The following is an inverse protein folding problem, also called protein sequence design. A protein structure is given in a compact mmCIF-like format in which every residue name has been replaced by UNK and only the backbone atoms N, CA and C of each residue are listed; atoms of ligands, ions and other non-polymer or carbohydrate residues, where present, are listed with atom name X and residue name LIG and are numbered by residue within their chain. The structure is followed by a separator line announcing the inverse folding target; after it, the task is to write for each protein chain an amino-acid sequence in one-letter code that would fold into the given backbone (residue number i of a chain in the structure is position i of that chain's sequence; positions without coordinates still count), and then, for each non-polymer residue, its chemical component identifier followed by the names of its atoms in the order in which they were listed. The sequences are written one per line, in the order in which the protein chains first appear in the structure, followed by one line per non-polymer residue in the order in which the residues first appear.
data_IF_371590830215
#
_entry.id   IF_371590830215
#
_cell.length_a   1.000
_cell.length_b   1.000
_cell.length_c   1.000
_cell.angle_alpha   90.00
_cell.angle_beta   90.00
_cell.angle_gamma   90.00
#
_symmetry.space_group_name_H-M   'P 1'
#
loop_
_entity.id
_entity.type
_entity.pdbx_description
1 polymer ?
#
# COMPACT_ATOMS: atom_id res chain seq x y z
N UNK A 1 40.00 41.49 -66.31
CA UNK A 1 39.27 42.39 -67.24
C UNK A 1 37.89 42.78 -66.47
N UNK A 2 38.15 43.88 -66.65
CA UNK A 2 36.42 44.60 -66.03
C UNK A 2 35.58 44.45 -64.95
N UNK A 3 35.79 45.32 -64.08
CA UNK A 3 35.75 46.94 -63.87
C UNK A 3 34.45 47.56 -64.12
N UNK A 4 33.68 47.89 -62.87
CA UNK A 4 32.85 48.79 -62.46
C UNK A 4 31.67 48.79 -61.91
N UNK A 5 31.99 49.26 -60.40
CA UNK A 5 31.92 50.78 -59.95
C UNK A 5 30.19 51.18 -59.66
N UNK A 6 30.42 51.31 -58.16
CA UNK A 6 29.42 52.57 -57.90
C UNK A 6 28.10 53.20 -58.23
N UNK A 7 27.16 52.83 -56.64
CA UNK A 7 26.66 54.36 -56.37
C UNK A 7 26.36 54.05 -55.38
N UNK A 8 26.83 55.08 -54.16
CA UNK A 8 25.80 55.29 -53.09
C UNK A 8 24.66 56.38 -53.57
N UNK A 9 23.72 56.14 -52.65
CA UNK A 9 22.26 57.09 -52.22
C UNK A 9 22.04 57.12 -51.25
N UNK A 10 22.33 57.93 -49.56
CA UNK A 10 21.68 57.90 -48.54
C UNK A 10 20.62 58.77 -48.84
N UNK A 11 19.38 58.60 -47.78
CA UNK A 11 18.30 59.34 -47.41
C UNK A 11 17.58 59.10 -45.98
N UNK A 12 18.17 59.92 -45.20
CA UNK A 12 17.44 60.08 -44.08
C UNK A 12 16.42 59.92 -43.20
N UNK A 13 16.70 59.87 -41.82
CA UNK A 13 16.04 59.14 -40.67
C UNK A 13 14.51 59.67 -40.81
N UNK A 14 13.70 58.99 -40.12
CA UNK A 14 12.35 59.19 -39.22
C UNK A 14 12.60 58.02 -38.20
N UNK A 15 12.60 58.85 -37.37
CA UNK A 15 12.42 57.70 -35.56
C UNK A 15 10.73 57.97 -35.43
N UNK A 16 10.21 56.62 -35.55
CA UNK A 16 8.84 56.49 -35.23
C UNK A 16 9.26 55.53 -33.91
N UNK A 17 8.70 56.54 -32.47
CA UNK A 17 8.74 55.38 -31.28
C UNK A 17 7.52 54.81 -31.50
N UNK A 18 7.44 53.80 -30.88
CA UNK A 18 6.00 52.86 -30.75
C UNK A 18 6.39 52.50 -29.68
N UNK A 19 5.50 52.96 -29.22
CA UNK A 19 5.32 52.20 -27.19
C UNK A 19 4.50 50.99 -27.72
N UNK A 20 5.31 49.97 -27.10
CA UNK A 20 4.53 48.63 -27.32
C UNK A 20 3.93 48.89 -26.06
N UNK A 21 2.53 48.71 -25.67
CA UNK A 21 1.57 48.35 -24.85
C UNK A 21 2.14 46.71 -24.61
N UNK A 22 2.11 46.21 -23.18
CA UNK A 22 2.60 44.98 -23.44
C UNK A 22 1.17 44.71 -22.74
N UNK A 23 0.05 44.06 -23.44
CA UNK A 23 -0.74 43.44 -22.90
C UNK A 23 -0.79 41.83 -22.50
N UNK A 24 -0.92 42.48 -20.56
CA UNK A 24 -0.63 40.57 -19.98
C UNK A 24 -2.22 40.18 -20.06
N UNK A 25 -1.71 38.91 -21.43
CA UNK A 25 -2.72 37.72 -21.31
C UNK A 25 -2.70 37.12 -19.35
N UNK A 26 -3.33 37.58 -19.13
CA UNK A 26 -3.88 36.66 -17.83
C UNK A 26 -4.66 35.76 -18.53
N UNK A 27 -3.87 34.38 -18.21
CA UNK A 27 -4.54 32.92 -18.58
C UNK A 27 -5.13 32.27 -17.92
N UNK A 28 -6.33 31.62 -18.26
CA UNK A 28 -7.39 31.10 -17.27
C UNK A 28 -6.36 30.80 -16.15
N UNK A 29 -7.02 31.23 -14.99
CA UNK A 29 -6.31 30.39 -13.09
C UNK A 29 -7.32 28.80 -13.66
N UNK A 30 -6.13 28.53 -13.74
CA UNK A 30 -6.55 26.85 -13.71
C UNK A 30 -7.67 26.43 -11.60
N UNK A 31 -8.83 26.01 -12.35
CA UNK A 31 -9.53 25.99 -11.12
C UNK A 31 -8.69 24.65 -10.46
N UNK A 32 -8.30 25.23 -9.03
CA UNK A 32 -7.84 24.24 -8.18
C UNK A 32 -9.09 23.39 -8.04
N UNK A 33 -9.28 22.09 -8.44
CA UNK A 33 -9.99 21.09 -7.97
C UNK A 33 -9.72 21.08 -6.26
N UNK A 34 -10.99 21.54 -5.74
CA UNK A 34 -10.80 22.02 -4.41
C UNK A 34 -11.57 20.00 -3.83
N UNK A 35 -10.69 19.47 -4.02
CA UNK A 35 -10.88 18.28 -2.48
C UNK A 35 -11.99 18.59 -1.89
N UNK A 36 -13.03 18.01 -1.47
CA UNK A 36 -14.31 18.57 -0.87
C UNK A 36 -13.57 18.01 0.61
N UNK A 37 -13.07 19.04 1.72
CA UNK A 37 -12.68 18.94 3.14
C UNK A 37 -13.69 18.69 3.66
N UNK A 38 -13.83 17.15 4.25
CA UNK A 38 -14.71 16.75 4.99
C UNK A 38 -13.74 16.73 6.41
N UNK A 39 -14.31 18.11 6.88
CA UNK A 39 -13.78 18.43 7.82
C UNK A 39 -15.14 18.31 8.91
N UNK A 40 -14.80 17.97 10.81
CA UNK A 40 -15.37 17.84 11.06
C UNK A 40 -15.58 16.41 11.78
N UNK A 41 -14.62 15.85 12.42
CA UNK A 41 -14.69 14.79 13.67
C UNK A 41 -13.02 14.90 14.21
N UNK A 42 -12.93 16.56 15.46
CA UNK A 42 -11.72 16.19 15.52
C UNK A 42 -10.78 15.17 16.56
N UNK A 43 -11.05 14.10 16.44
CA UNK A 43 -10.71 13.06 17.74
C UNK A 43 -10.85 11.73 16.08
N UNK A 44 -10.78 11.92 14.77
CA UNK A 44 -10.72 10.78 14.15
C UNK A 44 -9.14 10.64 13.26
N UNK A 45 -8.39 11.29 13.38
CA UNK A 45 -6.89 11.29 12.84
C UNK A 45 -5.78 10.93 13.67
N UNK A 46 -5.78 10.66 15.12
CA UNK A 46 -4.96 10.53 16.17
C UNK A 46 -4.98 8.69 16.20
N UNK A 47 -5.14 7.98 15.37
CA UNK A 47 -5.44 6.37 16.18
C UNK A 47 -4.50 5.64 14.98
N UNK A 48 -3.59 4.56 15.64
CA UNK A 48 -2.99 3.71 15.21
C UNK A 48 -3.69 2.33 15.47
N UNK A 49 -3.94 1.35 14.22
CA UNK A 49 -4.62 0.11 14.85
C UNK A 49 -3.55 -1.00 14.27
N UNK A 50 -3.41 -2.37 15.73
CA UNK A 50 -2.67 -2.87 15.12
C UNK A 50 -3.16 -4.38 15.52
N UNK A 51 -3.31 -5.37 14.18
CA UNK A 51 -3.84 -7.16 14.22
C UNK A 51 -2.93 -7.63 14.81
N UNK A 52 -3.01 -8.43 15.37
CA UNK A 52 -2.42 -9.45 16.53
C UNK A 52 -2.17 -10.79 15.71
N UNK A 53 -3.10 -11.49 14.99
CA UNK A 53 -3.03 -12.80 14.34
C UNK A 53 -2.93 -13.73 15.09
N UNK A 54 -3.17 -13.79 16.53
CA UNK A 54 -3.40 -14.64 17.48
C UNK A 54 -4.35 -15.73 17.29
N UNK A 55 -3.37 -16.97 17.53
CA UNK A 55 -4.58 -18.43 16.72
C UNK A 55 -5.67 -18.34 17.52
N UNK A 56 -5.30 -18.39 19.22
CA UNK A 56 -6.24 -18.56 19.94
C UNK A 56 -7.72 -17.68 20.44
N UNK A 57 -7.58 -16.55 19.34
CA UNK A 57 -8.87 -15.27 19.05
C UNK A 57 -7.58 -13.68 18.73
N UNK A 58 -7.86 -13.60 17.24
CA UNK A 58 -7.67 -12.22 16.58
C UNK A 58 -8.14 -11.34 17.55
N UNK A 59 -7.35 -10.30 17.43
CA UNK A 59 -7.70 -8.86 18.05
C UNK A 59 -7.30 -7.97 17.21
N UNK A 60 -7.83 -6.81 17.56
CA UNK A 60 -6.87 -5.32 17.04
C UNK A 60 -6.98 -4.75 17.90
N UNK A 61 -5.78 -4.36 18.68
CA UNK A 61 -5.41 -3.42 19.01
C UNK A 61 -5.16 -1.75 19.23
N UNK A 62 -5.94 -1.28 19.88
CA UNK A 62 -5.91 0.44 19.01
C UNK A 62 -5.18 1.41 19.92
N UNK A 63 -4.44 2.23 19.48
CA UNK A 63 -3.01 3.13 19.84
C UNK A 63 -3.82 4.64 19.75
N UNK A 64 -3.93 5.58 20.62
CA UNK A 64 -4.27 7.05 20.79
C UNK A 64 -2.76 7.33 20.56
N UNK A 65 -2.54 8.20 18.89
CA UNK A 65 -1.43 9.10 18.99
C UNK A 65 -1.07 10.52 19.14
N UNK A 66 0.03 10.09 19.85
CA UNK A 66 0.03 12.34 20.51
C UNK A 66 0.57 13.10 19.24
N UNK A 67 0.66 14.50 19.54
CA UNK A 67 1.24 15.39 18.83
C UNK A 67 2.64 15.03 18.54
N UNK A 68 3.43 14.15 18.92
CA UNK A 68 4.40 14.09 18.75
C UNK A 68 4.66 12.76 18.35
N UNK A 69 4.08 11.92 17.79
CA UNK A 69 3.88 10.32 17.43
C UNK A 69 4.25 9.33 17.97
N UNK A 70 4.28 9.54 19.27
CA UNK A 70 4.32 8.26 20.40
C UNK A 70 2.82 7.97 20.87
N UNK A 71 2.83 6.50 21.07
CA UNK A 71 1.87 5.92 21.05
C UNK A 71 1.25 5.68 22.53
N UNK A 72 0.15 5.56 22.75
CA UNK A 72 -0.55 5.38 24.01
C UNK A 72 -1.78 4.31 23.68
N UNK A 73 -1.53 3.29 24.65
CA UNK A 73 -2.70 2.03 24.35
C UNK A 73 -3.96 2.57 24.82
N UNK A 74 -5.04 2.70 23.76
CA UNK A 74 -6.30 2.97 23.99
C UNK A 74 -7.23 1.87 24.21
N UNK A 75 -7.09 0.64 23.66
CA UNK A 75 -8.33 -0.57 23.50
C UNK A 75 -7.59 -1.70 23.08
N UNK A 76 -8.50 -2.87 23.52
CA UNK A 76 -8.21 -4.27 22.67
C UNK A 76 -9.44 -4.27 22.15
N UNK A 77 -9.82 -5.04 21.26
CA UNK A 77 -10.97 -5.15 20.64
C UNK A 77 -10.93 -6.84 19.83
N UNK A 78 -11.80 -7.27 20.55
CA UNK A 78 -11.65 -8.88 19.66
C UNK A 78 -12.51 -8.86 18.08
N UNK A 79 -12.23 -9.18 17.10
CA UNK A 79 -12.23 -9.89 15.60
C UNK A 79 -13.72 -10.49 15.74
N UNK A 80 -13.84 -11.45 16.70
CA UNK A 80 -14.70 -12.41 16.46
C UNK A 80 -14.15 -13.97 15.75
N UNK A 81 -13.04 -13.70 15.23
CA UNK A 81 -12.28 -14.79 14.57
C UNK A 81 -11.06 -15.63 14.87
N UNK A 82 -10.44 -15.82 14.76
CA UNK A 82 -9.29 -16.89 15.21
C UNK A 82 -8.11 -16.24 14.14
N UNK A 83 -6.88 -15.27 14.83
CA UNK A 83 -5.52 -15.77 13.57
C UNK A 83 -5.43 -17.06 12.77
N UNK A 84 -4.27 -16.88 12.12
CA UNK A 84 -4.08 -18.29 11.23
C UNK A 84 -2.76 -18.01 11.46
N UNK A 85 -1.63 -19.23 10.98
CA UNK A 85 -0.43 -19.12 10.18
C UNK A 85 -0.35 -20.41 9.47
N UNK A 86 0.95 -19.68 8.47
CA UNK A 86 0.87 -20.64 6.71
C UNK A 86 2.47 -21.31 7.58
N UNK A 87 2.22 -22.12 7.06
CA UNK A 87 3.42 -23.52 7.62
C UNK A 87 4.57 -22.53 7.06
N UNK A 88 5.66 -22.39 7.90
CA UNK A 88 7.12 -22.44 7.97
C UNK A 88 7.26 -20.82 8.30
N UNK A 89 6.05 -20.20 8.67
CA UNK A 89 6.18 -18.95 8.55
C UNK A 89 6.82 -18.50 10.22
N UNK A 90 7.59 -17.47 10.64
CA UNK A 90 8.00 -17.38 11.69
C UNK A 90 7.97 -16.07 12.32
N UNK A 91 8.17 -14.92 11.38
CA UNK A 91 7.96 -13.79 11.76
C UNK A 91 6.53 -12.59 11.60
N UNK A 92 5.62 -13.45 10.48
CA UNK A 92 4.47 -12.92 9.66
C UNK A 92 3.77 -14.53 9.64
N UNK A 93 2.85 -14.53 10.19
CA UNK A 93 1.94 -15.55 10.30
C UNK A 93 1.17 -16.09 9.27
N UNK A 94 0.76 -14.67 8.72
CA UNK A 94 -0.02 -14.30 7.40
C UNK A 94 0.73 -14.27 6.07
N UNK A 95 2.06 -14.10 6.06
CA UNK A 95 2.50 -13.85 4.58
C UNK A 95 2.89 -13.02 3.78
N UNK A 96 2.42 -11.85 4.08
CA UNK A 96 1.24 -10.99 3.50
C UNK A 96 1.02 -9.50 3.70
N UNK A 97 0.29 -8.56 2.76
CA UNK A 97 0.78 -7.34 3.33
C UNK A 97 -0.79 -6.57 3.02
N UNK A 98 -1.63 -5.96 3.66
CA UNK A 98 -2.73 -5.47 3.80
C UNK A 98 -3.86 -6.47 4.58
N UNK A 99 -3.79 -7.62 5.49
CA UNK A 99 -4.51 -7.76 6.54
C UNK A 99 -5.65 -6.73 7.23
N UNK A 100 -5.19 -5.90 7.41
CA UNK A 100 -5.69 -4.86 8.53
C UNK A 100 -5.98 -3.43 6.99
N UNK A 101 -7.44 -2.91 6.59
CA UNK A 101 -7.59 -2.23 6.17
C UNK A 101 -8.59 -1.13 6.56
N UNK A 102 -8.19 0.06 6.06
CA UNK A 102 -8.66 0.73 6.79
C UNK A 102 -9.77 2.04 5.61
N UNK A 103 -11.01 1.75 5.42
CA UNK A 103 -12.20 2.80 4.11
C UNK A 103 -12.78 4.08 5.25
N UNK A 104 -11.73 5.39 4.66
CA UNK A 104 -12.08 6.49 5.32
C UNK A 104 -13.72 6.92 4.82
N UNK A 105 -14.09 6.50 3.65
CA UNK A 105 -15.23 7.08 3.26
C UNK A 105 -16.62 6.13 3.97
N UNK A 106 -16.22 5.33 4.73
CA UNK A 106 -17.29 4.64 5.95
C UNK A 106 -17.06 4.46 6.69
N UNK A 107 -16.01 5.25 7.35
CA UNK A 107 -15.29 4.33 8.86
C UNK A 107 -15.27 3.50 9.58
N UNK A 108 -14.73 2.57 8.26
CA UNK A 108 -14.48 0.93 8.57
C UNK A 108 -13.46 0.32 8.82
N UNK A 109 -12.87 -0.40 9.61
CA UNK A 109 -11.80 -0.87 9.42
C UNK A 109 -12.36 -2.32 8.92
N UNK A 110 -11.47 -3.30 8.35
CA UNK A 110 -11.36 -4.66 7.93
C UNK A 110 -10.27 -5.36 8.39
N UNK A 111 -10.69 -6.63 9.24
CA UNK A 111 -9.42 -7.23 9.75
C UNK A 111 -9.79 -8.53 9.21
N UNK A 112 -8.50 -8.99 8.25
CA UNK A 112 -8.87 -10.66 8.45
C UNK A 112 -8.80 -11.56 9.60
N UNK A 113 -9.21 -12.63 9.46
CA UNK A 113 -9.11 -13.95 10.60
C UNK A 113 -8.83 -15.24 9.70
N UNK A 114 -7.70 -15.62 9.42
CA UNK A 114 -7.34 -16.69 8.76
C UNK A 114 -7.37 -17.53 8.63
N UNK A 115 -7.65 -17.81 10.10
CA UNK A 115 -7.74 -19.52 10.72
C UNK A 115 -9.30 -19.47 10.98
N UNK A 116 -10.13 -18.73 10.96
CA UNK A 116 -11.62 -19.27 10.68
C UNK A 116 -12.35 -18.79 9.30
N UNK A 117 -11.66 -17.99 8.65
CA UNK A 117 -11.59 -17.83 6.94
C UNK A 117 -13.35 -16.74 6.86
N UNK A 118 -12.77 -15.83 7.78
CA UNK A 118 -13.68 -14.45 7.97
C UNK A 118 -12.99 -12.80 7.91
N UNK A 119 -13.62 -11.93 7.58
CA UNK A 119 -13.53 -10.68 7.72
C UNK A 119 -13.85 -10.19 8.82
N UNK A 120 -13.68 -9.32 9.55
CA UNK A 120 -14.42 -8.39 11.07
C UNK A 120 -14.56 -7.46 10.00
N UNK A 121 -15.71 -6.78 10.60
CA UNK A 121 -15.56 -5.26 10.26
C UNK A 121 -16.35 -4.87 11.18
N UNK A 122 -15.04 -3.65 11.50
CA UNK A 122 -15.58 -2.96 12.72
C UNK A 122 -16.06 -0.90 12.43
N UNK A 123 -16.70 -0.85 12.95
CA UNK A 123 -17.23 0.78 12.91
C UNK A 123 -16.00 1.93 13.70
N UNK A 124 -14.87 2.91 13.07
CA UNK A 124 -13.95 3.39 13.87
C UNK A 124 -14.45 5.19 14.44
N UNK A 125 -14.39 4.97 15.60
CA UNK A 125 -14.28 6.42 16.41
C UNK A 125 -13.50 7.06 16.91
N UNK A 126 -12.80 7.79 16.20
CA UNK A 126 -11.20 8.02 16.84
C UNK A 126 -10.47 6.81 17.21
N UNK A 127 -9.65 6.52 18.21
CA UNK A 127 -9.25 5.46 18.56
C UNK A 127 -10.11 4.68 19.32
N UNK A 128 -11.52 4.54 19.27
CA UNK A 128 -12.20 3.12 19.20
C UNK A 128 -13.12 2.55 17.70
N UNK A 129 -13.14 0.83 18.69
CA UNK A 129 -13.63 0.24 17.59
C UNK A 129 -14.81 -0.49 18.35
N UNK A 130 -15.77 -0.30 17.31
CA UNK A 130 -16.80 -1.77 17.25
C UNK A 130 -17.36 -2.29 16.47
N UNK A 131 -16.95 -3.45 16.54
CA UNK A 131 -17.33 -4.43 15.76
C UNK A 131 -18.94 -4.51 15.61
N UNK A 132 -18.96 -4.62 13.77
CA UNK A 132 -20.41 -4.41 13.17
C UNK A 132 -20.88 -6.17 12.51
N UNK A 133 -19.77 -6.36 12.04
CA UNK A 133 -20.09 -8.13 11.62
C UNK A 133 -18.88 -8.90 11.23
N UNK A 134 -18.83 -9.79 11.36
CA UNK A 134 -17.96 -11.03 11.09
C UNK A 134 -18.89 -11.66 9.73
N UNK A 135 -18.01 -11.99 8.51
CA UNK A 135 -18.65 -12.24 7.28
C UNK A 135 -17.21 -13.13 6.74
N UNK A 136 -17.71 -14.36 6.14
CA UNK A 136 -17.19 -15.40 5.36
C UNK A 136 -16.18 -14.46 4.30
N UNK A 137 -15.19 -15.54 4.40
CA UNK A 137 -13.57 -14.56 3.32
C UNK A 137 -14.26 -14.65 1.78
N UNK A 138 -15.09 -15.73 2.05
CA UNK A 138 -15.56 -16.49 0.52
C UNK A 138 -14.54 -17.59 -0.37
N UNK A 139 -13.31 -17.68 0.48
CA UNK A 139 -11.92 -18.67 0.32
C UNK A 139 -11.76 -19.30 1.62
N UNK A 140 -10.20 -19.75 1.43
CA UNK A 140 -9.68 -20.32 2.84
C UNK A 140 -8.21 -19.46 2.84
N UNK A 141 -8.26 -18.96 4.82
CA UNK A 141 -6.92 -18.27 5.38
C UNK A 141 -7.28 -16.79 4.32
N UNK A 142 -8.06 -16.24 4.69
CA UNK A 142 -7.79 -14.77 4.24
C UNK A 142 -6.46 -13.75 4.50
N UNK A 143 -5.91 -13.51 3.86
CA UNK A 143 -4.63 -12.91 4.03
C UNK A 143 -4.26 -11.13 3.45
N UNK A 144 -5.10 -10.65 2.78
CA UNK A 144 -5.23 -9.35 2.82
C UNK A 144 -6.72 -8.79 1.91
N UNK A 145 -7.01 -7.06 2.18
CA UNK A 145 -8.19 -6.75 1.68
C UNK A 145 -7.78 -5.16 1.15
N UNK A 146 -8.26 -5.15 -0.30
CA UNK A 146 -8.33 -4.08 -0.88
C UNK A 146 -9.53 -3.22 -0.85
N UNK A 147 -9.68 -2.54 -0.73
CA UNK A 147 -11.01 -1.49 -0.99
C UNK A 147 -10.77 -0.16 -1.96
N UNK A 148 -11.79 0.36 -2.71
CA UNK A 148 -11.89 1.27 -3.13
C UNK A 148 -13.27 2.08 -3.98
N UNK A 149 -13.88 2.85 -2.90
CA UNK A 149 -15.22 3.55 -2.66
C UNK A 149 -16.16 2.75 -2.10
N UNK A 150 -16.98 1.85 -2.86
CA UNK A 150 -18.14 0.60 -2.08
C UNK A 150 -17.82 -1.03 -2.50
N UNK A 151 -16.34 -1.08 -3.36
CA UNK A 151 -15.58 -2.42 -3.56
C UNK A 151 -14.90 -2.72 -2.21
N UNK A 152 -14.87 -3.78 -2.11
CA UNK A 152 -13.75 -4.92 -1.03
C UNK A 152 -13.43 -6.12 -2.07
N UNK A 153 -12.17 -6.17 -2.15
CA UNK A 153 -11.69 -7.43 -2.47
C UNK A 153 -11.35 -7.98 -0.99
N UNK A 154 -11.19 -9.32 -1.15
CA UNK A 154 -10.36 -10.17 0.07
C UNK A 154 -9.55 -11.06 -0.52
N UNK A 155 -8.14 -11.52 -0.49
CA UNK A 155 -7.44 -12.13 -1.23
C UNK A 155 -7.75 -13.86 -0.04
N UNK A 156 -7.44 -14.68 0.12
CA UNK A 156 -7.39 -15.76 0.37
C UNK A 156 -6.54 -16.57 -0.16
N UNK A 157 -5.61 -16.86 0.57
CA UNK A 157 -4.14 -17.70 0.59
C UNK A 157 -3.90 -19.08 0.03
N UNK A 158 -5.20 -19.67 0.61
CA UNK A 158 -4.80 -21.59 0.56
C UNK A 158 -5.81 -22.10 -0.50
N UNK A 159 -5.73 -23.15 -0.66
CA UNK A 159 -6.09 -23.81 -2.20
C UNK A 159 -5.94 -23.39 -3.37
N UNK A 160 -4.45 -22.64 -3.56
CA UNK A 160 -4.49 -22.30 -5.04
C UNK A 160 -4.55 -20.52 -4.96
N UNK A 161 -4.89 -20.44 -3.64
CA UNK A 161 -5.52 -18.67 -4.12
C UNK A 161 -6.83 -18.38 -4.80
N UNK A 162 -7.38 -17.42 -4.09
CA UNK A 162 -8.34 -17.12 -4.71
C UNK A 162 -8.63 -15.51 -4.15
N UNK A 163 -9.36 -14.76 -5.20
CA UNK A 163 -9.93 -13.12 -4.50
C UNK A 163 -11.47 -13.18 -4.31
N UNK A 164 -11.99 -12.84 -3.34
CA UNK A 164 -13.81 -12.62 -3.53
C UNK A 164 -14.10 -10.85 -3.15
N UNK A 165 -15.10 -10.65 -4.20
CA UNK A 165 -15.60 -9.64 -4.16
C UNK A 165 -16.69 -9.24 -2.90
N UNK A 166 -16.87 -7.88 -2.20
CA UNK A 166 -18.14 -7.64 -1.56
C UNK A 166 -18.32 -6.01 -2.18
N UNK A 167 -19.55 -5.66 -1.76
CA UNK A 167 -20.45 -4.34 -1.60
C UNK A 167 -20.04 -4.00 -0.67
N UNK A 168 -19.35 -2.55 0.26
CA UNK A 168 -19.68 -2.56 1.51
C UNK A 168 -20.53 -1.03 1.76
N UNK A 169 -21.05 -1.55 2.49
CA UNK A 169 -22.43 -0.48 2.51
C UNK A 169 -23.01 -0.33 4.05
N UNK A 170 -23.00 0.92 4.82
CA UNK A 170 -23.24 1.42 5.97
C UNK A 170 -22.23 0.53 7.08
N UNK A 171 -21.21 0.28 6.91
CA UNK A 171 -19.92 -0.46 7.73
C UNK A 171 -20.10 -1.65 7.40
N UNK A 172 -21.18 -2.59 6.17
CA UNK A 172 -21.14 -3.89 6.25
C UNK A 172 -20.87 -4.35 5.08
N UNK A 173 -20.42 -5.71 5.10
CA UNK A 173 -19.71 -6.17 3.67
C UNK A 173 -21.13 -7.42 3.25
N UNK A 174 -21.55 -6.84 1.99
CA UNK A 174 -22.44 -8.38 1.23
C UNK A 174 -21.73 -8.67 0.39
N UNK A 175 -21.19 -10.33 0.10
CA UNK A 175 -20.80 -10.62 -1.26
C UNK A 175 -21.10 -10.43 -2.51
N UNK A 176 -20.33 -10.41 -3.84
CA UNK A 176 -21.38 -10.09 -4.76
C UNK A 176 -20.85 -11.05 -5.72
N UNK A 177 -22.72 -11.77 -6.21
CA UNK A 177 -22.52 -12.57 -6.68
C UNK A 177 -21.79 -13.24 -8.06
N UNK A 178 -20.72 -13.80 -8.19
CA UNK A 178 -20.01 -13.99 -9.35
C UNK A 178 -19.03 -13.42 -9.81
N UNK A 179 -18.29 -12.91 -8.44
CA UNK A 179 -17.52 -12.42 -8.15
C UNK A 179 -16.09 -13.15 -7.51
N UNK A 180 -16.12 -14.14 -7.07
CA UNK A 180 -14.88 -15.12 -6.75
C UNK A 180 -13.95 -15.93 -8.08
N UNK A 181 -12.52 -15.12 -7.77
CA UNK A 181 -11.78 -15.74 -8.77
C UNK A 181 -10.58 -16.60 -8.31
N UNK A 182 -10.61 -18.09 -9.02
CA UNK A 182 -9.27 -18.53 -8.47
C UNK A 182 -8.05 -17.92 -8.84
N UNK A 183 -7.15 -17.87 -8.46
CA UNK A 183 -5.65 -17.34 -8.90
C UNK A 183 -4.86 -18.65 -9.57
N UNK A 184 -5.20 -20.08 -9.18
CA UNK A 184 -4.92 -21.62 -9.94
C UNK A 184 -3.46 -21.64 -9.55
N UNK A 185 -2.86 -21.13 -8.45
CA UNK A 185 -1.70 -21.24 -7.98
C UNK A 185 -1.83 -23.45 -7.15
N UNK A 186 -0.27 -23.90 -7.15
CA UNK A 186 -0.25 -24.89 -7.06
C UNK A 186 -0.38 -24.90 -5.15
N UNK A 187 -1.42 -25.70 -5.05
CA UNK A 187 -1.55 -25.74 -3.03
C UNK A 187 -0.74 -26.20 -2.47
N UNK A 188 -0.31 -27.40 -3.32
CA UNK A 188 0.95 -28.29 -2.75
C UNK A 188 2.27 -27.72 -2.62
N UNK A 189 2.61 -26.40 -2.80
CA UNK A 189 3.40 -26.08 -3.10
C UNK A 189 4.61 -25.42 -1.45
N UNK A 190 5.62 -25.73 -1.65
CA UNK A 190 6.01 -25.83 0.09
C UNK A 190 7.68 -24.66 -0.14
N UNK A 191 8.11 -23.87 1.11
CA UNK A 191 7.17 -23.76 2.40
C UNK A 191 5.66 -23.00 1.74
N UNK A 192 4.95 -23.30 2.42
CA UNK A 192 3.60 -22.59 2.30
C UNK A 192 3.62 -20.91 2.38
N UNK A 193 4.32 -20.53 3.04
CA UNK A 193 4.19 -19.12 3.45
C UNK A 193 5.01 -18.56 2.34
N UNK A 194 6.00 -18.69 1.33
CA UNK A 194 6.91 -18.19 0.33
C UNK A 194 5.97 -18.65 -1.00
N UNK A 195 4.87 -19.70 -1.06
CA UNK A 195 3.89 -20.25 -2.31
C UNK A 195 2.85 -19.71 -2.22
N UNK A 196 1.99 -18.92 -1.18
CA UNK A 196 0.46 -18.60 -1.14
C UNK A 196 0.78 -16.77 -1.75
N UNK A 197 -0.52 -16.33 -2.23
CA UNK A 197 -0.62 -14.99 -2.64
C UNK A 197 0.14 -13.98 -1.49
N UNK A 198 0.56 -12.29 -2.06
CA UNK A 198 1.14 -11.32 -1.19
C UNK A 198 0.13 -10.92 -0.70
N UNK A 199 -0.39 -10.04 -1.77
CA UNK A 199 -1.24 -8.60 -1.39
C UNK A 199 -2.24 -8.85 -2.77
N UNK A 200 -3.54 -7.93 -2.43
CA UNK A 200 -4.68 -7.35 -2.97
C UNK A 200 -4.41 -5.92 -3.11
N UNK A 201 -4.51 -5.26 -4.22
CA UNK A 201 -4.63 -4.00 -4.23
C UNK A 201 -5.54 -3.17 -5.68
N UNK A 202 -6.40 -2.30 -5.54
CA UNK A 202 -6.49 -1.47 -6.55
C UNK A 202 -5.53 -0.64 -7.09
N UNK A 203 -5.64 -0.40 -8.37
CA UNK A 203 -4.84 0.59 -9.23
C UNK A 203 -5.60 2.41 -8.45
N UNK A 204 -5.13 3.30 -8.74
CA UNK A 204 -5.42 4.63 -8.04
C UNK A 204 -6.78 5.26 -8.68
N UNK A 205 -6.59 4.38 -10.12
CA UNK A 205 -8.22 4.57 -10.49
C UNK A 205 -9.32 3.87 -10.50
N UNK A 206 -9.13 2.99 -9.21
CA UNK A 206 -9.77 1.69 -9.61
C UNK A 206 -10.38 0.77 -10.48
N UNK A 207 -9.83 1.04 -11.61
CA UNK A 207 -10.34 0.44 -13.15
C UNK A 207 -9.64 -1.30 -12.60
N UNK A 208 -8.51 -1.65 -12.20
CA UNK A 208 -7.76 -2.83 -11.91
C UNK A 208 -7.81 -3.34 -10.65
N UNK A 209 -7.57 -4.42 -10.63
CA UNK A 209 -7.07 -5.34 -9.27
C UNK A 209 -5.81 -5.99 -9.45
N UNK A 210 -4.54 -5.52 -8.58
CA UNK A 210 -3.90 -6.20 -8.50
C UNK A 210 -3.64 -7.38 -7.49
N UNK A 211 -2.79 -8.48 -8.18
CA UNK A 211 -2.49 -9.55 -6.83
C UNK A 211 -1.01 -9.87 -7.23
N UNK A 212 -0.60 -9.80 -6.28
CA UNK A 212 0.96 -10.79 -6.08
C UNK A 212 0.83 -11.80 -5.64
N UNK A 213 1.77 -12.69 -6.19
CA UNK A 213 1.60 -14.35 -6.13
C UNK A 213 2.91 -14.90 -5.74
N UNK A 214 3.69 -14.07 -5.26
CA UNK A 214 5.31 -14.63 -4.68
C UNK A 214 5.60 -15.99 -5.56
N UNK A 215 6.29 -16.66 -4.68
CA UNK A 215 7.39 -17.82 -5.80
C UNK A 215 6.39 -18.68 -6.07
N UNK A 216 5.46 -18.77 -6.11
CA UNK A 216 4.54 -20.42 -6.51
C UNK A 216 3.97 -19.47 -8.09
N UNK A 217 3.87 -18.35 -8.64
CA UNK A 217 4.16 -17.83 -9.92
C UNK A 217 4.75 -17.14 -10.53
N UNK A 218 5.45 -16.43 -9.93
CA UNK A 218 6.52 -15.30 -9.39
C UNK A 218 6.07 -14.12 -10.60
N UNK A 219 4.25 -13.80 -10.14
CA UNK A 219 3.68 -12.91 -10.64
C UNK A 219 2.87 -11.38 -10.65
N UNK A 220 2.63 -10.78 -11.22
CA UNK A 220 2.04 -9.56 -11.49
C UNK A 220 0.72 -9.99 -11.43
N UNK A 221 -0.54 -10.51 -11.08
CA UNK A 221 -1.77 -10.44 -11.42
C UNK A 221 -2.86 -9.34 -12.00
N UNK A 222 -3.26 -8.95 -12.61
CA UNK A 222 -4.04 -7.84 -13.43
C UNK A 222 -5.50 -8.33 -13.68
N UNK A 223 -6.59 -8.08 -12.70
CA UNK A 223 -7.86 -8.21 -13.13
C UNK A 223 -8.19 -6.88 -13.71
N UNK A 224 -9.06 -6.97 -14.84
CA UNK A 224 -9.73 -5.21 -15.01
C UNK A 224 -11.42 -5.78 -14.39
N UNK A 225 -11.55 -4.61 -13.50
CA UNK A 225 -12.63 -4.15 -12.62
C UNK A 225 -13.90 -3.64 -13.63
N UNK A 226 -14.79 -4.34 -13.65
CA UNK A 226 -15.78 -4.45 -14.95
C UNK A 226 -16.88 -3.88 -13.92
N UNK A 227 -18.16 -3.49 -15.14
CA UNK A 227 -19.71 -3.48 -14.37
C UNK A 227 -20.04 -3.72 -13.09
N UNK A 228 -20.57 -3.18 -12.25
CA UNK A 228 -20.80 -4.08 -11.05
C UNK A 228 -19.74 -4.29 -10.22
N UNK A 229 -18.49 -3.58 -10.25
CA UNK A 229 -17.25 -4.00 -9.46
C UNK A 229 -17.09 -5.73 -10.02
N UNK A 230 -17.29 -6.82 -10.89
CA UNK A 230 -17.29 -7.93 -11.21
C UNK A 230 -15.65 -7.92 -12.01
N UNK A 231 -14.47 -8.62 -11.38
CA UNK A 231 -13.71 -9.05 -11.82
C UNK A 231 -13.77 -9.35 -13.62
N UNK A 232 -12.47 -9.23 -14.50
CA UNK A 232 -12.38 -10.19 -15.41
C UNK A 232 -12.75 -11.82 -15.24
N UNK A 233 -12.90 -12.55 -16.26
CA UNK A 233 -12.40 -13.79 -15.98
C UNK A 233 -11.27 -14.31 -15.57
N UNK A 234 -10.31 -13.57 -15.92
CA UNK A 234 -8.63 -14.31 -15.79
C UNK A 234 -7.92 -12.78 -15.97
N UNK A 235 -6.94 -12.57 -15.15
CA UNK A 235 -6.06 -11.64 -14.49
C UNK A 235 -5.40 -11.46 -16.27
N UNK A 236 -4.64 -10.32 -16.61
CA UNK A 236 -3.03 -10.18 -17.31
C UNK A 236 -1.79 -11.05 -16.46
N UNK A 237 -1.65 -12.03 -16.92
CA UNK A 237 -0.26 -12.63 -15.93
C UNK A 237 0.54 -12.20 -16.36
N UNK A 238 1.48 -11.27 -15.49
CA UNK A 238 2.60 -10.38 -15.65
C UNK A 238 3.98 -11.06 -15.00
N UNK A 239 4.49 -12.28 -15.70
CA UNK A 239 5.35 -12.89 -15.01
C UNK A 239 6.91 -12.05 -14.83
N UNK A 240 7.57 -12.12 -13.33
CA UNK A 240 8.27 -11.66 -12.98
C UNK A 240 9.47 -12.63 -12.33
N UNK A 241 10.17 -13.78 -13.27
CA UNK A 241 11.02 -14.73 -12.09
C UNK A 241 11.69 -14.75 -11.43
N UNK A 242 11.29 -15.16 -10.41
CA UNK A 242 13.07 -15.02 -9.58
C UNK A 242 12.68 -13.58 -8.30
N UNK A 243 11.69 -12.99 -8.76
CA UNK A 243 11.76 -11.67 -8.06
C UNK A 243 11.00 -12.22 -6.74
N UNK A 244 9.84 -12.79 -6.87
CA UNK A 244 8.82 -13.44 -5.56
C UNK A 244 8.19 -11.69 -5.34
N UNK A 245 7.42 -11.16 -5.92
CA UNK A 245 6.71 -10.16 -5.88
C UNK A 245 5.90 -10.20 -4.64
N UNK A 246 5.75 -9.12 -3.85
CA UNK A 246 4.75 -9.76 -2.37
C UNK A 246 4.03 -8.04 -2.21
N UNK A 247 4.49 -7.17 -1.69
CA UNK A 247 4.10 -5.91 -1.18
C UNK A 247 3.68 -5.18 -2.45
N UNK A 248 2.51 -4.40 -2.50
CA UNK A 248 1.82 -3.59 -3.50
C UNK A 248 1.87 -1.95 -2.81
N UNK A 249 2.59 -1.10 -3.46
CA UNK A 249 2.45 0.30 -3.73
C UNK A 249 2.47 1.38 -4.33
N UNK A 250 1.78 2.34 -4.80
CA UNK A 250 2.06 3.35 -6.03
C UNK A 250 2.47 4.95 -5.62
N UNK A 251 3.17 4.98 -6.36
CA UNK A 251 3.34 6.57 -6.56
C UNK A 251 3.06 7.77 -6.79
N UNK A 252 3.01 8.50 -6.53
CA UNK A 252 1.86 10.16 -6.82
C UNK A 252 2.11 10.19 -8.22
N UNK A 253 2.76 9.50 -9.61
CA UNK A 253 2.73 9.45 -10.62
C UNK A 253 1.74 8.43 -11.07
N UNK A 254 1.51 7.66 -9.99
CA UNK A 254 0.28 6.37 -10.28
C UNK A 254 1.49 4.89 -10.85
N UNK A 255 2.83 4.65 -11.21
CA UNK A 255 3.26 3.42 -11.44
C UNK A 255 2.94 2.58 -9.84
N UNK A 256 3.06 1.97 -9.77
CA UNK A 256 3.04 0.41 -9.46
C UNK A 256 4.37 -0.06 -8.66
N UNK A 257 4.63 0.08 -7.50
CA UNK A 257 5.80 -0.15 -6.30
C UNK A 257 5.67 -1.60 -5.49
N UNK A 258 6.62 -1.99 -6.15
CA UNK A 258 6.73 -3.99 -5.59
C UNK A 258 7.74 -4.08 -4.90
N UNK A 259 7.64 -4.74 -3.83
CA UNK A 259 8.45 -5.39 -2.67
C UNK A 259 8.93 -6.83 -3.76
N UNK A 260 9.93 -6.93 -3.87
CA UNK A 260 10.62 -8.12 -4.54
C UNK A 260 11.36 -9.03 -3.48
N UNK A 261 10.68 -9.61 -2.66
CA UNK A 261 11.81 -10.61 -1.52
C UNK A 261 12.81 -11.81 -2.24
N UNK A 262 12.17 -12.12 -3.45
CA UNK A 262 13.16 -12.70 -4.02
C UNK A 262 14.85 -12.13 -4.47
N UNK A 263 14.86 -10.86 -5.08
CA UNK A 263 16.17 -9.67 -5.14
C UNK A 263 16.30 -9.21 -4.24
N UNK A 264 15.12 -8.92 -2.87
CA UNK A 264 15.36 -7.80 -1.72
C UNK A 264 15.79 -6.34 -2.67
N UNK A 265 14.84 -6.41 -2.92
CA UNK A 265 14.79 -4.64 -4.02
C UNK A 265 13.26 -4.28 -3.28
N UNK A 266 13.09 -3.26 -3.97
CA UNK A 266 12.04 -2.16 -4.56
C UNK A 266 12.04 -1.90 -6.15
N UNK A 267 10.78 -2.51 -6.76
CA UNK A 267 10.94 -2.22 -8.12
C UNK A 267 9.57 -1.23 -8.11
N UNK A 268 9.44 -0.88 -9.51
CA UNK A 268 8.42 0.41 -9.94
C UNK A 268 8.63 -0.02 -11.57
N UNK A 269 6.95 -0.36 -12.11
CA UNK A 269 6.38 -0.49 -12.69
C UNK A 269 5.38 0.44 -13.27
N UNK A 270 5.52 0.62 -14.84
CA UNK A 270 4.08 1.19 -15.80
C UNK A 270 2.87 0.27 -15.57
N UNK A 271 2.01 0.67 -14.69
CA UNK A 271 0.18 -0.15 -15.35
C UNK A 271 -0.09 0.35 -16.28
N UNK A 272 -0.54 -0.61 -17.56
CA UNK A 272 -1.27 -0.16 -18.65
C UNK A 272 -2.45 -0.12 -18.32
N UNK A 273 -3.16 0.61 -19.08
CA UNK A 273 -5.32 -0.24 -18.96
C UNK A 273 -5.50 -1.19 -20.06
N UNK A 274 -4.72 -1.97 -20.18
CA UNK A 274 -4.87 -3.34 -20.70
C UNK A 274 -4.39 -4.46 -20.00
N UNK A 275 -3.59 -4.09 -18.86
CA UNK A 275 -3.12 -4.62 -17.80
C UNK A 275 -2.16 -4.88 -17.84
N UNK A 276 -1.08 -5.16 -18.52
CA UNK A 276 0.36 -5.31 -19.15
C UNK A 276 0.80 -4.18 -17.79
N UNK A 277 1.98 -4.69 -17.09
CA UNK A 277 2.93 -4.26 -16.50
C UNK A 277 4.18 -3.77 -17.69
N UNK A 278 5.33 -2.89 -17.24
CA UNK A 278 6.35 -2.65 -18.03
C UNK A 278 7.30 -2.14 -16.86
N UNK A 279 8.19 -2.85 -16.49
CA UNK A 279 9.55 -2.34 -14.74
C UNK A 279 10.10 -1.06 -15.93
N UNK A 280 10.04 -0.42 -14.79
CA UNK A 280 10.69 1.06 -14.69
C UNK A 280 12.02 1.39 -14.27
N UNK A 281 12.14 0.37 -12.93
CA UNK A 281 13.44 0.46 -12.20
C UNK A 281 13.03 -0.60 -11.26
N UNK A 282 14.56 -1.04 -10.86
CA UNK A 282 14.99 -1.79 -9.45
C UNK A 282 16.04 -1.52 -8.55
N UNK A 283 15.76 -1.26 -7.68
CA UNK A 283 17.19 -0.77 -6.45
C UNK A 283 16.83 -1.85 -5.41
N UNK A 284 17.92 -2.40 -5.09
CA UNK A 284 18.42 -3.45 -4.12
C UNK A 284 17.87 -2.80 -3.01
N UNK A 285 17.91 -3.52 -1.68
CA UNK A 285 18.01 -3.02 -0.35
C UNK A 285 19.56 -3.01 0.01
N UNK A 286 20.35 -4.11 -0.29
CA UNK A 286 21.28 -4.44 0.71
C UNK A 286 21.05 -5.49 1.58
N UNK A 287 19.77 -5.34 2.20
CA UNK A 287 19.22 -6.34 3.51
C UNK A 287 19.08 -7.46 3.06
N UNK A 288 17.76 -8.37 3.65
CA UNK A 288 17.79 -9.45 3.62
C UNK A 288 15.99 -9.62 3.84
N UNK A 289 15.51 -10.40 3.35
CA UNK A 289 13.88 -10.58 3.17
C UNK A 289 13.15 -9.27 3.40
N UNK A 290 13.21 -8.49 1.93
CA UNK A 290 12.39 -7.61 1.59
C UNK A 290 11.52 -7.70 1.13
N UNK A 291 9.96 -7.12 1.80
CA UNK A 291 9.21 -7.78 1.54
C UNK A 291 7.86 -7.11 1.37
N UNK A 292 7.76 -6.11 2.26
CA UNK A 292 6.66 -5.18 2.58
C UNK A 292 6.56 -3.83 2.12
N UNK A 293 6.05 -2.75 1.84
CA UNK A 293 6.45 -1.54 1.66
C UNK A 293 5.60 -0.49 2.29
N UNK A 294 5.45 0.35 2.74
CA UNK A 294 4.44 1.53 3.21
C UNK A 294 5.13 2.85 2.68
N UNK A 295 4.23 3.34 2.21
CA UNK A 295 4.49 5.06 1.37
C UNK A 295 4.38 6.13 2.87
N UNK A 296 4.82 7.10 2.54
CA UNK A 296 5.17 7.91 3.47
C UNK A 296 5.62 9.62 3.07
N UNK A 297 5.14 10.34 2.62
CA UNK A 297 5.37 12.36 2.44
C UNK A 297 6.32 12.21 1.23
N UNK A 298 5.66 11.11 0.20
CA UNK A 298 6.77 10.76 -0.99
C UNK A 298 7.92 9.40 -1.32
N UNK A 299 7.88 9.79 0.17
CA UNK A 299 8.87 8.16 -0.20
C UNK A 299 8.14 7.00 0.45
N UNK A 300 9.47 5.88 0.19
CA UNK A 300 8.83 4.77 0.51
C UNK A 300 9.43 3.78 0.96
N UNK A 301 9.37 3.25 2.77
CA UNK A 301 9.73 2.18 3.43
C UNK A 301 9.44 0.95 3.04
N UNK A 302 10.83 0.28 2.78
CA UNK A 302 10.25 -1.32 2.44
C UNK A 302 10.91 -1.88 3.90
N UNK A 303 10.17 -3.00 4.63
CA UNK A 303 10.84 -3.79 5.55
C UNK A 303 11.26 -4.71 5.25
N UNK A 304 12.44 -5.24 5.96
CA UNK A 304 13.23 -5.99 6.18
C UNK A 304 13.64 -7.15 6.86
N UNK A 305 12.67 -8.36 7.28
CA UNK A 305 12.29 -8.89 8.07
C UNK A 305 13.90 -9.76 8.24
N UNK A 306 14.64 -10.46 7.76
CA UNK A 306 15.92 -10.96 8.11
C UNK A 306 16.87 -10.06 8.18
N UNK A 307 16.71 -9.11 8.34
CA UNK A 307 17.76 -7.45 8.41
C UNK A 307 17.23 -6.60 9.65
N UNK A 308 15.94 -7.07 10.24
CA UNK A 308 15.76 -6.37 11.24
C UNK A 308 15.74 -4.69 11.05
N UNK A 309 15.29 -4.37 9.71
CA UNK A 309 15.59 -2.81 9.52
C UNK A 309 14.34 -2.54 8.49
N UNK A 310 14.12 -1.24 8.19
CA UNK A 310 13.35 -0.62 7.27
C UNK A 310 14.43 0.06 6.04
N UNK A 311 14.38 0.05 5.12
CA UNK A 311 15.32 0.68 3.91
C UNK A 311 14.52 1.72 3.02
N UNK A 312 14.76 3.58 3.35
CA UNK A 312 13.96 4.03 2.63
C UNK A 312 14.36 4.62 0.74
N UNK A 313 13.16 4.89 0.36
CA UNK A 313 13.46 5.19 -1.02
C UNK A 313 12.98 6.42 -1.42
N UNK A 314 13.21 7.29 -2.44
CA UNK A 314 12.89 8.17 -3.10
C UNK A 314 12.56 8.12 -4.49
N UNK A 315 10.98 8.13 -5.11
CA UNK A 315 10.63 8.18 -6.23
C UNK A 315 11.10 9.07 -7.65
N UNK A 316 11.47 8.93 -8.23
CA UNK A 316 11.55 10.29 -9.26
C UNK A 316 10.20 9.71 -10.12
N UNK A 317 9.47 11.08 -10.80
CA UNK A 317 8.00 11.25 -11.65
C UNK A 317 8.15 10.41 -12.70
N UNK A 318 9.25 9.80 -13.18
CA UNK A 318 9.44 8.62 -14.16
C UNK A 318 10.03 7.29 -13.54
N UNK A 319 9.54 7.46 -12.23
CA UNK A 319 9.59 5.92 -11.62
C UNK A 319 10.84 5.43 -11.05
N UNK A 320 11.88 6.40 -11.12
CA UNK A 320 13.25 5.55 -10.83
C UNK A 320 13.05 6.12 -9.51
N UNK A 321 14.17 5.03 -8.84
CA UNK A 321 14.12 4.49 -6.95
C UNK A 321 15.43 5.13 -6.66
N UNK A 322 15.98 5.64 -5.56
CA UNK A 322 17.20 6.54 -4.87
C UNK A 322 16.96 5.83 -3.58
N UNK A 323 17.68 4.54 -3.28
CA UNK A 323 17.66 4.32 -1.65
C UNK A 323 18.42 5.71 -0.99
N UNK A 324 17.85 5.60 -0.14
CA UNK A 324 18.58 7.00 1.13
C UNK A 324 19.08 5.93 2.05
N UNK A 325 18.83 4.71 2.40
CA UNK A 325 19.49 3.77 3.13
C UNK A 325 18.54 3.27 4.46
N UNK A 326 19.52 2.47 4.97
CA UNK A 326 17.81 1.79 6.37
C UNK A 326 18.81 2.05 7.64
N UNK A 327 17.36 2.01 8.17
CA UNK A 327 17.36 2.02 9.53
C UNK A 327 17.19 1.27 10.73
N UNK A 328 17.93 0.80 11.51
CA UNK A 328 16.99 -0.61 12.28
C UNK A 328 15.81 -0.52 13.34
N UNK A 329 15.43 -1.60 13.39
CA UNK A 329 14.21 -1.56 13.91
C UNK A 329 14.38 -2.86 15.17
N UNK A 330 13.27 -3.49 15.79
CA UNK A 330 13.18 -4.50 16.52
C UNK A 330 13.37 -5.81 15.70
N UNK A 331 13.69 -7.26 15.97
CA UNK A 331 13.65 -8.22 15.16
C UNK A 331 12.20 -8.51 14.77
N UNK A 332 12.27 -9.36 13.03
CA UNK A 332 11.31 -9.38 12.40
C UNK A 332 10.33 -8.16 11.86
N UNK A 333 11.08 -7.29 11.36
CA UNK A 333 10.12 -6.32 10.37
C UNK A 333 9.07 -6.56 9.53
N UNK A 334 8.35 -6.92 9.88
CA UNK A 334 7.16 -6.81 8.52
C UNK A 334 6.30 -5.59 8.06
N UNK A 335 4.88 -5.23 8.87
CA UNK A 335 4.06 -4.69 7.97
C UNK A 335 4.29 -3.10 8.79
N UNK A 336 4.29 -2.15 8.03
CA UNK A 336 4.20 -0.45 7.89
C UNK A 336 3.16 0.44 7.44
N UNK A 337 2.79 1.24 8.49
CA UNK A 337 1.70 2.51 8.20
C UNK A 337 2.39 3.66 8.58
N UNK A 338 2.40 4.87 7.44
CA UNK A 338 2.62 5.78 8.08
C UNK A 338 1.27 6.67 8.25
N UNK A 339 1.61 7.97 9.33
CA UNK A 339 0.12 8.99 9.74
C UNK A 339 0.05 9.23 8.48
N UNK A 340 -1.38 9.91 8.61
CA UNK A 340 -1.99 10.87 7.22
C UNK A 340 -1.26 11.85 6.89
N UNK A 341 -0.98 11.91 7.75
CA UNK A 341 0.33 13.53 7.03
C UNK A 341 1.71 13.22 6.80
N UNK A 342 1.98 11.81 7.00
CA UNK A 342 3.48 11.68 6.38
C UNK A 342 4.54 11.69 7.64
N UNK A 343 3.93 11.87 8.21
CA UNK A 343 5.52 12.80 9.64
C UNK A 343 5.73 11.33 10.51
N UNK A 344 5.06 10.60 10.82
CA UNK A 344 5.40 9.63 11.56
C UNK A 344 5.34 8.19 10.92
N UNK A 345 5.33 7.13 10.70
CA UNK A 345 6.02 5.83 10.47
C UNK A 345 6.15 5.08 11.61
N UNK A 346 4.83 3.99 11.31
CA UNK A 346 4.68 2.64 12.35
C UNK A 346 5.21 1.70 11.79
N UNK A 347 6.14 0.60 12.57
CA UNK A 347 6.46 -0.58 11.92
C UNK A 347 6.14 -1.60 12.59
N UNK A 348 5.56 -2.74 12.31
CA UNK A 348 5.37 -3.65 13.14
C UNK A 348 6.72 -5.12 13.25
N UNK A 349 6.69 -5.22 14.02
CA UNK A 349 7.67 -6.33 14.20
C UNK A 349 7.30 -7.57 15.21
N UNK A 350 7.20 -8.94 14.35
CA UNK A 350 6.52 -9.83 14.77
C UNK A 350 7.59 -11.16 14.94
N UNK A 351 8.38 -10.37 15.47
CA UNK A 351 9.87 -11.23 16.53
C UNK A 351 9.17 -11.48 17.64
N UNK A 352 8.98 -10.22 18.28
CA UNK A 352 8.29 -9.93 19.81
C UNK A 352 6.79 -9.51 20.28
N UNK A 353 6.23 -8.90 18.88
CA UNK A 353 4.93 -8.14 18.67
C UNK A 353 5.48 -6.84 19.45
N UNK A 354 6.43 -5.86 18.53
CA UNK A 354 6.39 -4.87 19.21
C UNK A 354 6.15 -3.86 18.00
N UNK A 355 5.83 -2.31 17.71
CA UNK A 355 5.77 -1.38 17.12
C UNK A 355 6.78 -0.06 17.43
N UNK A 356 7.68 -0.36 16.09
CA UNK A 356 8.90 0.85 16.38
C UNK A 356 7.86 1.86 15.87
N UNK A 357 8.36 2.97 16.31
CA UNK A 357 7.75 4.48 15.85
C UNK A 357 8.74 5.27 15.68
N UNK A 358 8.57 5.89 14.48
CA UNK A 358 9.81 6.69 13.78
C UNK A 358 9.10 8.22 13.46
N UNK A 359 9.85 9.03 13.56
CA UNK A 359 9.49 10.27 12.89
C UNK A 359 10.10 10.43 11.49
N UNK A 360 9.14 10.67 10.37
CA UNK A 360 9.89 11.11 9.36
C UNK A 360 10.56 11.90 9.11
N UNK A 361 11.64 12.67 8.40
CA UNK A 361 12.43 13.87 8.19
C UNK A 361 12.48 14.05 6.98
N UNK A 362 12.84 15.12 6.64
CA UNK A 362 13.40 15.64 5.65
C UNK A 362 14.40 15.21 4.76
N UNK A 363 13.72 14.52 3.57
CA UNK A 363 14.79 13.96 2.50
C UNK A 363 14.59 11.95 3.26
N UNK A 364 13.56 11.76 3.82
CA UNK A 364 13.10 10.50 3.76
C UNK A 364 13.83 9.84 5.13
N UNK A 365 14.65 10.02 6.08
CA UNK A 365 15.28 9.81 6.82
C UNK A 365 14.37 9.53 7.99
N UNK A 366 15.09 8.41 8.97
CA UNK A 366 14.10 7.78 10.25
C UNK A 366 14.60 8.05 11.19
N UNK A 367 13.80 8.33 12.47
CA UNK A 367 14.40 9.08 13.77
C UNK A 367 13.33 8.39 14.50
N UNK A 368 14.15 7.48 15.20
CA UNK A 368 13.76 6.77 16.24
C UNK A 368 12.74 7.60 17.29
N UNK A 369 11.28 7.42 17.41
CA UNK A 369 10.61 8.12 18.82
C UNK A 369 10.18 7.47 19.96
N UNK A 370 10.20 6.24 20.12
CA UNK A 370 10.00 5.20 20.56
C UNK A 370 9.61 3.72 19.86
N UNK A 371 8.99 2.97 20.80
CA UNK A 371 8.24 1.79 20.82
C UNK A 371 7.03 1.64 21.77
N UNK A 372 6.01 0.56 21.52
CA UNK A 372 5.07 -0.06 21.91
C UNK A 372 4.91 -1.63 21.98
N UNK A 373 5.19 -2.25 22.95
CA UNK A 373 4.53 -4.08 22.68
C UNK A 373 3.13 -4.25 22.74
N UNK A 374 2.69 -4.76 21.63
CA UNK A 374 1.31 -4.98 21.20
C UNK A 374 0.97 -6.68 21.85
N UNK A 375 0.00 -6.57 22.91
CA UNK A 375 -0.03 -7.91 23.37
C UNK A 375 -0.64 -9.08 22.34
N UNK A 376 0.02 -10.34 22.51
CA UNK A 376 -0.20 -11.09 21.76
C UNK A 376 -0.16 -11.19 20.35
N UNK A 377 0.99 -10.31 19.79
CA UNK A 377 1.12 -9.63 18.33
C UNK A 377 2.50 -10.40 17.85
N UNK A 378 3.17 -11.80 18.62
CA UNK A 378 3.95 -12.13 17.92
C UNK A 378 3.81 -12.77 16.93
N UNK A 379 4.38 -12.66 15.75
CA UNK A 379 4.00 -12.89 14.25
C UNK A 379 2.76 -12.89 13.67
N UNK A 380 2.37 -11.68 14.26
CA UNK A 380 1.48 -10.47 13.67
C UNK A 380 1.70 -9.95 12.60
N UNK A 381 0.48 -9.47 11.81
CA UNK A 381 0.87 -8.67 10.51
C UNK A 381 -0.39 -7.79 10.50
N UNK A 382 -0.27 -6.50 9.68
CA UNK A 382 -1.03 -5.62 9.99
C UNK A 382 -1.38 -4.40 10.43
N UNK A 383 -1.17 -3.17 10.45
CA UNK A 383 -0.85 -2.00 10.63
C UNK A 383 -1.79 -1.19 9.72
N UNK A 384 -2.75 0.13 11.00
CA UNK A 384 -3.32 1.26 10.13
C UNK A 384 -3.01 2.82 10.71
N UNK A 385 -2.34 3.33 10.66
CA UNK A 385 -2.15 4.78 11.11
C UNK A 385 -2.92 5.87 10.01
N UNK A 386 -3.61 6.61 10.92
CA UNK A 386 -4.62 7.91 10.68
C UNK A 386 -4.08 9.11 11.05
#
# INVERSE_FOLDING_TARGET
MRSFARLASATALAAATLTAAAAAFAGPAGAAVSHPHYSWFPGARHAVFVQTDNLAGNQVVAYHRAPDGTLTRAGTYATGGLGGQLTGSVVDHLASQGSLTYDPAQAALFAVNAGSNTVSVFGVHGDRLKLRQVIGSGGHFPVSVAERGDLVYVLNAENGGSVQGYRAFGGRLAPIPGSHRPLGLNPSATPQFTNTPGQVAFSPDGSQLIVTTKANGNDIDVFRVGWGGLLSAAPVVNSEPGTVPFAISFDQAGHLVIAEAGTNALATFRLRGDGAVTQLDAVGTGQAATCWVAPADGYFFASNAGSASVSGYSAGPAGQLTLIGATSTDPGTVDASASHNGRFLYVQTGGNGIVDEFAVGAGGTLSSIGSVTVPGAAGGEGIVAR
#
